data_IF_662389857043
#
_entry.id   IF_662389857043
#
_cell.length_a   1.000
_cell.length_b   1.000
_cell.length_c   1.000
_cell.angle_alpha   90.00
_cell.angle_beta   90.00
_cell.angle_gamma   90.00
#
_symmetry.space_group_name_H-M   'P 1'
#
loop_
_entity.id
_entity.type
_entity.pdbx_description
1 polymer ?
#
# COMPACT_ATOMS: atom_id res chain seq x y z
N UNK A 1 20.12 17.69 17.76
CA UNK A 1 20.48 18.18 15.82
C UNK A 1 19.62 17.58 15.16
N UNK A 2 18.28 18.50 14.79
CA UNK A 2 17.35 17.78 13.69
C UNK A 2 17.84 18.25 12.08
N UNK A 3 18.68 17.93 11.51
CA UNK A 3 19.33 18.38 10.36
C UNK A 3 19.56 17.00 9.74
N UNK A 4 19.19 15.60 9.50
CA UNK A 4 20.06 14.37 9.48
C UNK A 4 18.99 13.76 8.41
N UNK A 5 17.88 13.64 8.27
CA UNK A 5 17.11 12.80 7.45
C UNK A 5 16.27 13.11 6.57
N UNK A 6 16.82 14.35 5.97
CA UNK A 6 15.81 14.83 4.93
C UNK A 6 16.18 14.40 3.23
N UNK A 7 17.18 13.30 3.78
CA UNK A 7 18.52 12.75 2.49
C UNK A 7 17.90 11.65 1.74
N UNK A 8 17.11 12.08 0.20
CA UNK A 8 16.34 11.44 -0.65
C UNK A 8 14.88 10.74 -0.76
N UNK A 9 14.27 12.43 -0.69
CA UNK A 9 13.02 12.25 -1.35
C UNK A 9 13.31 12.77 -2.84
N UNK A 10 12.23 11.57 -3.81
CA UNK A 10 12.54 11.96 -4.87
C UNK A 10 12.13 13.40 -5.71
N UNK A 11 12.40 13.92 -6.04
CA UNK A 11 12.61 15.73 -6.59
C UNK A 11 11.21 15.11 -7.31
N UNK A 12 10.80 14.20 -8.11
CA UNK A 12 8.99 13.99 -8.07
C UNK A 12 7.86 14.39 -6.64
N UNK A 13 8.35 13.55 -5.92
CA UNK A 13 7.93 13.41 -5.19
C UNK A 13 7.33 14.65 -4.08
N UNK A 14 8.79 15.04 -3.92
CA UNK A 14 8.54 17.07 -3.54
C UNK A 14 7.93 17.42 -4.10
N UNK A 15 7.60 17.99 -5.27
CA UNK A 15 6.99 18.63 -5.98
C UNK A 15 5.61 18.19 -5.44
N UNK A 16 5.23 17.02 -6.02
CA UNK A 16 4.17 16.39 -6.27
C UNK A 16 3.50 17.03 -4.49
N UNK A 17 4.35 16.42 -3.06
CA UNK A 17 3.82 17.53 -1.53
C UNK A 17 3.86 19.08 -2.04
N UNK A 18 4.61 19.87 -2.73
CA UNK A 18 4.53 21.07 -2.51
C UNK A 18 3.42 21.59 -3.29
N UNK A 19 3.04 20.93 -4.32
CA UNK A 19 1.99 21.54 -5.21
C UNK A 19 0.34 21.09 -4.88
N UNK A 20 0.53 19.86 -4.32
CA UNK A 20 -0.76 19.04 -3.44
C UNK A 20 -1.65 18.37 -4.70
N UNK A 21 -1.15 18.64 -6.09
CA UNK A 21 -1.52 17.47 -7.40
C UNK A 21 -1.62 16.37 -6.95
N UNK A 22 -2.93 16.19 -6.96
CA UNK A 22 -3.61 14.55 -6.46
C UNK A 22 -4.28 13.85 -7.56
N UNK A 23 -4.27 12.39 -7.83
CA UNK A 23 -4.57 12.16 -9.06
C UNK A 23 -5.72 11.14 -8.71
N UNK A 24 -6.78 11.07 -9.37
CA UNK A 24 -7.81 10.09 -9.25
C UNK A 24 -7.27 8.76 -9.28
N UNK A 25 -7.99 7.96 -8.79
CA UNK A 25 -7.88 6.22 -9.68
C UNK A 25 -8.27 5.94 -10.47
N UNK A 26 -8.20 5.13 -11.69
CA UNK A 26 -9.34 4.93 -12.61
C UNK A 26 -9.82 3.26 -12.47
N UNK A 27 -11.48 3.19 -12.38
CA UNK A 27 -11.85 2.13 -12.39
C UNK A 27 -11.72 0.85 -12.66
N UNK A 28 -10.94 1.09 -13.93
CA UNK A 28 -10.20 -0.62 -14.33
C UNK A 28 -9.10 -0.57 -13.22
N UNK A 29 -8.15 0.15 -12.96
CA UNK A 29 -7.37 0.37 -11.72
C UNK A 29 -7.34 0.36 -10.29
N UNK A 30 -9.19 -0.20 -10.05
CA UNK A 30 -9.65 0.05 -8.99
C UNK A 30 -9.29 -0.66 -7.72
N UNK A 31 -8.72 -0.11 -6.50
CA UNK A 31 -8.38 -1.54 -5.60
C UNK A 31 -8.09 -0.43 -4.20
N UNK A 32 -7.11 -1.11 -3.17
CA UNK A 32 -7.15 -0.67 -2.11
C UNK A 32 -5.92 0.18 -1.79
N UNK A 33 -5.77 1.33 -1.56
CA UNK A 33 -4.84 1.92 -0.77
C UNK A 33 -4.52 1.70 0.92
N UNK A 34 -3.05 1.08 0.79
CA UNK A 34 -2.87 -0.10 2.32
C UNK A 34 -1.88 1.29 2.56
N UNK A 35 -2.08 1.92 4.00
CA UNK A 35 -1.47 3.17 4.68
C UNK A 35 0.32 2.50 5.51
N UNK A 36 1.00 2.19 5.02
CA UNK A 36 2.20 1.53 5.38
C UNK A 36 3.24 3.06 6.05
N UNK A 37 2.48 3.79 6.68
CA UNK A 37 3.06 4.87 7.27
C UNK A 37 3.73 4.33 8.57
N UNK A 38 3.46 3.25 9.59
CA UNK A 38 4.07 2.90 10.36
C UNK A 38 5.17 1.93 10.37
N UNK A 39 5.50 1.59 9.10
CA UNK A 39 6.58 0.40 8.83
C UNK A 39 7.35 1.25 7.69
N UNK A 40 7.30 1.66 6.93
CA UNK A 40 8.28 1.78 5.49
C UNK A 40 9.00 2.96 5.75
N UNK A 41 9.86 2.34 5.49
CA UNK A 41 11.36 3.15 5.93
C UNK A 41 11.89 3.72 3.93
N UNK A 42 12.41 4.84 3.92
CA UNK A 42 12.63 5.19 2.68
C UNK A 42 14.11 4.13 2.29
N UNK A 43 15.14 3.49 2.73
CA UNK A 43 16.16 2.25 2.77
C UNK A 43 15.27 0.86 2.05
N UNK A 44 13.65 0.72 2.10
CA UNK A 44 13.02 -0.34 1.89
C UNK A 44 13.52 -0.78 0.53
N UNK A 45 13.70 -2.08 0.13
CA UNK A 45 13.93 -1.87 -1.90
C UNK A 45 12.54 -3.24 -2.00
N UNK A 46 12.22 -3.64 -3.35
CA UNK A 46 10.52 -3.71 -3.62
C UNK A 46 10.29 -5.07 -2.23
N UNK A 47 11.44 -5.86 -2.21
CA UNK A 47 11.18 -6.89 -1.10
C UNK A 47 10.27 -6.56 0.23
N UNK A 48 11.46 -5.49 0.84
CA UNK A 48 10.77 -4.87 2.37
C UNK A 48 9.67 -4.16 1.73
N UNK A 49 9.19 -3.57 0.85
CA UNK A 49 8.02 -2.76 0.28
C UNK A 49 6.62 -3.89 -0.07
N UNK A 50 6.92 -4.65 -0.53
CA UNK A 50 5.74 -5.60 -0.69
C UNK A 50 5.22 -6.26 0.45
N UNK A 51 6.28 -7.23 1.42
CA UNK A 51 5.62 -7.16 2.44
C UNK A 51 5.38 -6.63 3.89
N UNK A 52 5.20 -5.40 3.61
CA UNK A 52 4.73 -4.49 4.63
C UNK A 52 3.67 -4.09 4.03
N UNK A 53 3.40 -4.40 2.89
CA UNK A 53 1.65 -4.12 2.10
C UNK A 53 1.36 -4.63 2.13
N UNK A 54 1.63 -6.45 1.66
CA UNK A 54 1.06 -7.58 1.96
C UNK A 54 0.79 -8.13 3.04
N UNK A 55 1.86 -7.57 3.89
CA UNK A 55 0.90 -7.63 5.21
C UNK A 55 0.24 -8.49 6.06
N UNK A 56 -0.53 -8.43 7.20
CA UNK A 56 -1.38 -9.25 7.62
C UNK A 56 -2.74 -8.32 8.08
N UNK A 57 -3.84 -8.82 7.72
CA UNK A 57 -5.04 -7.95 7.82
C UNK A 57 -6.37 -8.33 8.35
N UNK A 58 -7.20 -8.01 9.44
CA UNK A 58 -8.57 -8.48 9.34
C UNK A 58 -9.73 -8.72 8.59
N UNK A 59 -9.99 -9.62 9.00
CA UNK A 59 -11.02 -9.90 7.78
C UNK A 59 -12.18 -8.69 7.41
N UNK A 60 -11.93 -7.64 7.87
CA UNK A 60 -12.59 -6.27 7.20
C UNK A 60 -12.20 -5.58 6.47
N UNK A 61 -10.48 -5.85 5.93
CA UNK A 61 -10.00 -5.34 4.40
C UNK A 61 -10.21 -6.90 3.40
N UNK A 62 -10.18 -7.69 3.77
CA UNK A 62 -10.42 -8.97 2.57
C UNK A 62 -12.24 -8.50 1.82
N UNK A 63 -13.30 -8.67 2.69
CA UNK A 63 -14.24 -8.71 2.42
C UNK A 63 -15.21 -7.16 1.90
N UNK A 64 -14.25 -5.74 2.37
CA UNK A 64 -14.09 -4.60 1.71
C UNK A 64 -13.17 -4.80 -0.23
N UNK A 65 -12.39 -5.77 0.09
CA UNK A 65 -11.71 -5.99 -1.37
C UNK A 65 -12.63 -6.41 -2.59
N UNK A 66 -13.10 -7.74 -1.39
CA UNK A 66 -13.95 -8.92 -2.49
C UNK A 66 -15.27 -8.21 -2.32
N UNK A 67 -15.82 -7.40 -1.58
CA UNK A 67 -17.33 -6.77 -2.37
C UNK A 67 -17.26 -5.83 -3.22
N UNK A 68 -15.99 -4.60 -3.30
CA UNK A 68 -15.59 -3.87 -4.31
C UNK A 68 -14.66 -4.23 -5.48
N UNK A 69 -14.50 -5.75 -5.91
CA UNK A 69 -13.98 -6.47 -6.54
C UNK A 69 -12.33 -5.72 -7.02
N UNK A 70 -11.65 -5.31 -5.77
CA UNK A 70 -10.25 -4.73 -5.90
C UNK A 70 -9.93 -5.86 -6.43
N UNK A 71 -8.83 -4.56 -7.48
CA UNK A 71 -7.83 -5.55 -8.41
C UNK A 71 -6.43 -5.29 -8.06
N UNK A 72 -6.30 -4.28 -7.23
CA UNK A 72 -4.68 -3.44 -7.00
C UNK A 72 -4.80 -2.90 -5.56
N UNK A 73 -3.37 -3.78 -4.65
CA UNK A 73 -2.88 -3.32 -3.75
C UNK A 73 -1.77 -2.13 -3.71
N UNK A 74 -2.73 -0.42 -3.65
CA UNK A 74 -1.39 0.86 -3.51
C UNK A 74 -0.91 0.67 -2.41
N UNK A 75 0.64 0.44 -2.58
CA UNK A 75 1.74 1.07 -0.80
C UNK A 75 1.65 2.04 -0.82
N UNK A 76 0.74 2.72 0.05
CA UNK A 76 1.15 4.03 0.46
C UNK A 76 1.78 5.12 1.52
N UNK A 77 2.76 5.92 1.57
CA UNK A 77 3.22 6.42 2.81
C UNK A 77 3.00 8.10 2.73
N UNK A 78 2.48 8.52 3.23
CA UNK A 78 1.86 9.84 3.59
C UNK A 78 1.33 10.56 2.23
N UNK A 79 0.07 9.51 1.84
CA UNK A 79 -0.70 9.76 0.48
C UNK A 79 0.14 9.08 -0.56
N UNK A 80 1.79 9.35 -0.57
CA UNK A 80 1.98 9.09 -1.60
C UNK A 80 2.73 7.78 -2.03
N UNK A 81 2.27 6.72 -3.33
CA UNK A 81 2.03 5.77 -3.44
C UNK A 81 3.89 5.16 -3.76
N UNK A 82 4.03 4.14 -3.51
CA UNK A 82 5.31 3.63 -3.05
C UNK A 82 5.67 2.40 -4.32
N UNK A 83 4.49 1.85 -4.19
CA UNK A 83 4.69 0.91 -5.35
C UNK A 83 2.55 0.04 -5.18
N UNK A 84 2.64 -0.73 -6.49
CA UNK A 84 1.41 -0.93 -6.47
C UNK A 84 1.58 -2.12 -6.97
N UNK A 85 0.81 -3.29 -6.38
CA UNK A 85 0.62 -4.79 -6.38
C UNK A 85 -0.75 -5.12 -6.80
N UNK A 86 -0.49 -6.57 -7.92
CA UNK A 86 -1.68 -7.20 -8.41
C UNK A 86 -2.26 -8.09 -7.67
N UNK A 87 -3.67 -8.01 -6.82
CA UNK A 87 -4.30 -9.16 -5.53
C UNK A 87 -4.84 -10.16 -6.76
N UNK A 88 -3.85 -11.27 -6.69
CA UNK A 88 -4.55 -12.19 -7.26
C UNK A 88 -5.31 -13.04 -6.23
N UNK A 89 -5.08 -13.24 -4.81
CA UNK A 89 -6.21 -14.05 -3.89
C UNK A 89 -5.80 -13.57 -2.38
N UNK A 90 -6.71 -13.49 -1.35
CA UNK A 90 -6.63 -13.69 0.00
C UNK A 90 -6.45 -14.83 0.31
N UNK A 91 -5.40 -15.01 1.31
CA UNK A 91 -5.40 -16.54 2.04
C UNK A 91 -4.72 -16.12 3.61
N UNK A 92 -4.95 -17.22 4.69
CA UNK A 92 -4.51 -17.59 5.47
C UNK A 92 -3.17 -16.70 5.81
N UNK A 93 -3.19 -16.22 7.05
CA UNK A 93 -1.69 -14.99 7.38
C UNK A 93 -0.89 -16.03 8.08
N UNK A 94 0.27 -15.90 7.25
CA UNK A 94 1.28 -16.83 7.49
C UNK A 94 1.38 -18.35 6.85
N UNK A 95 1.13 -18.34 5.50
CA UNK A 95 0.83 -19.04 5.21
C UNK A 95 2.13 -18.83 3.56
N UNK A 96 2.30 -17.67 3.50
CA UNK A 96 3.38 -17.05 2.63
C UNK A 96 4.49 -16.75 3.57
N UNK A 97 6.17 -17.17 3.18
CA UNK A 97 7.44 -17.04 3.46
C UNK A 97 7.81 -15.14 3.60
N UNK A 98 8.07 -14.42 5.03
CA UNK A 98 8.07 -13.21 5.13
C UNK A 98 10.14 -13.30 4.91
N UNK A 99 10.66 -12.63 4.32
CA UNK A 99 12.03 -12.70 4.19
C UNK A 99 12.81 -11.25 4.94
N UNK A 100 11.84 -10.46 4.94
CA UNK A 100 12.64 -9.17 5.45
C UNK A 100 11.63 -8.69 7.02
N UNK A 101 10.97 -9.18 7.34
CA UNK A 101 10.08 -9.09 8.82
C UNK A 101 9.66 -10.43 9.60
N UNK A 102 9.85 -10.58 10.57
CA UNK A 102 8.79 -11.61 11.45
C UNK A 102 7.69 -11.40 11.76
N UNK A 103 6.63 -11.96 11.31
CA UNK A 103 5.20 -11.63 11.96
C UNK A 103 4.65 -11.72 13.42
N UNK A 104 4.50 -10.69 14.03
CA UNK A 104 3.87 -10.77 15.50
C UNK A 104 3.04 -11.53 15.25
N UNK A 105 3.23 -12.88 16.72
CA UNK A 105 1.88 -13.98 16.94
C UNK A 105 0.61 -12.78 17.55
N UNK A 106 0.93 -12.11 18.40
CA UNK A 106 -0.64 -11.52 18.68
C UNK A 106 -1.33 -10.97 18.01
N UNK A 107 -0.72 -10.18 17.01
CA UNK A 107 -1.57 -9.62 15.72
C UNK A 107 -1.82 -10.87 15.02
N UNK A 108 -1.50 -11.83 14.61
CA UNK A 108 -1.91 -12.88 14.02
C UNK A 108 -3.07 -13.49 14.20
N UNK A 109 -3.27 -13.28 15.83
CA UNK A 109 -4.43 -13.98 16.00
C UNK A 109 -5.54 -13.13 15.93
N UNK A 110 -5.53 -11.91 15.77
CA UNK A 110 -6.60 -10.85 15.30
C UNK A 110 -6.65 -10.76 13.49
N UNK A 111 -5.40 -10.76 12.51
CA UNK A 111 -5.12 -10.45 11.55
C UNK A 111 -4.85 -11.68 10.81
N UNK A 112 -5.80 -12.37 10.22
CA UNK A 112 -5.42 -14.04 10.16
C UNK A 112 -5.50 -13.97 8.25
N UNK A 113 -5.68 -12.41 7.51
CA UNK A 113 -5.20 -12.83 6.41
C UNK A 113 -4.38 -11.91 5.73
N UNK A 114 -3.60 -12.90 4.66
CA UNK A 114 -2.61 -11.73 3.77
C UNK A 114 -3.11 -12.02 2.05
N UNK A 115 -2.28 -11.17 1.31
CA UNK A 115 -2.84 -11.23 -0.03
C UNK A 115 -2.14 -11.87 -1.08
N UNK A 116 -2.11 -12.70 -1.83
CA UNK A 116 -0.94 -13.14 -2.59
C UNK A 116 -1.01 -12.16 -4.05
N UNK A 117 -0.24 -11.94 -4.58
CA UNK A 117 0.12 -10.90 -5.38
C UNK A 117 1.34 -10.43 -5.64
N UNK A 118 1.70 -9.95 -6.95
CA UNK A 118 2.57 -9.32 -7.47
C UNK A 118 3.02 -8.02 -8.13
N UNK A 119 4.13 -7.68 -8.62
CA UNK A 119 4.05 -6.14 -8.96
C UNK A 119 3.13 -6.07 -10.19
N UNK A 120 2.68 -4.57 -10.27
CA UNK A 120 1.54 -4.65 -10.94
C UNK A 120 2.74 -4.41 -12.46
N UNK A 121 1.36 -3.81 -13.83
CA UNK A 121 2.07 -3.95 -15.01
C UNK A 121 2.80 -2.47 -14.87
N UNK A 122 3.88 -2.64 -15.86
CA UNK A 122 4.74 -0.81 -16.16
C UNK A 122 3.81 0.08 -16.46
N UNK A 123 2.78 -0.05 -16.84
CA UNK A 123 2.00 1.31 -17.50
C UNK A 123 1.32 1.26 -16.26
N UNK A 124 0.82 0.59 -15.18
CA UNK A 124 0.13 1.14 -14.19
C UNK A 124 0.66 1.30 -13.11
N UNK A 125 2.43 1.20 -12.33
CA UNK A 125 3.40 2.04 -11.93
C UNK A 125 3.92 3.00 -12.14
N UNK A 126 3.68 3.49 -13.51
CA UNK A 126 4.43 4.37 -14.08
C UNK A 126 3.02 5.91 -13.65
N UNK A 127 1.80 5.11 -13.86
CA UNK A 127 0.55 6.06 -13.42
C UNK A 127 0.53 6.27 -12.56
N UNK A 128 1.38 5.45 -11.28
CA UNK A 128 0.75 6.36 -9.71
C UNK A 128 1.53 6.14 -9.23
N UNK A 129 2.92 5.62 -9.12
CA UNK A 129 3.76 5.35 -8.45
C UNK A 129 4.67 6.90 -8.13
N UNK A 130 4.60 7.59 -6.95
CA UNK A 130 5.50 8.42 -6.62
C UNK A 130 4.24 10.02 -7.16
N UNK A 131 3.33 9.32 -7.00
CA UNK A 131 1.99 10.31 -6.88
C UNK A 131 1.12 10.05 -5.96
N UNK A 132 0.42 11.22 -5.48
CA UNK A 132 -0.56 11.74 -4.28
C UNK A 132 -1.44 11.01 -5.25
N UNK A 133 -2.11 10.06 -4.69
CA UNK A 133 -3.80 9.24 -4.78
C UNK A 133 -4.50 9.88 -4.18
N UNK A 134 -5.95 10.38 -4.66
CA UNK A 134 -7.55 10.89 -4.54
C UNK A 134 -7.69 9.80 -3.34
N UNK A 135 -8.23 10.27 -2.27
CA UNK A 135 -8.46 9.09 -1.40
C UNK A 135 -9.61 10.01 -0.22
N UNK A 136 -10.59 9.30 0.02
CA UNK A 136 -11.27 9.56 1.32
C UNK A 136 -10.45 9.45 2.30
N UNK A 137 -10.81 10.01 3.60
CA UNK A 137 -9.65 10.23 4.98
C UNK A 137 -10.68 8.86 5.94
N UNK A 138 -9.28 8.35 5.99
CA UNK A 138 -9.25 7.29 6.69
C UNK A 138 -9.68 7.04 8.14
N UNK A 139 -10.48 6.94 8.85
CA UNK A 139 -11.33 7.12 10.00
C UNK A 139 -10.36 6.14 10.88
N UNK A 140 -9.06 5.93 11.58
CA UNK A 140 -8.37 5.25 11.77
C UNK A 140 -7.93 3.82 10.92
N UNK A 141 -8.52 3.52 9.91
CA UNK A 141 -8.44 2.44 9.56
C UNK A 141 -7.21 2.63 8.67
N UNK A 142 -6.30 1.34 8.67
CA UNK A 142 -4.83 1.66 8.03
C UNK A 142 -5.43 0.95 6.41
N UNK A 143 -6.36 1.23 6.21
CA UNK A 143 -6.58 1.04 4.54
C UNK A 143 -7.75 2.04 4.03
N UNK A 144 -7.91 2.62 2.46
CA UNK A 144 -9.02 3.02 2.04
C UNK A 144 -9.21 2.23 0.15
N UNK A 145 -10.50 2.20 0.31
CA UNK A 145 -10.55 1.86 -0.82
C UNK A 145 -10.30 2.96 -2.18
N UNK A 146 -9.98 2.83 -3.03
CA UNK A 146 -9.64 3.97 -4.16
C UNK A 146 -10.12 3.40 -5.73
N UNK A 147 -10.95 4.03 -6.86
CA UNK A 147 -11.25 3.76 -7.81
C UNK A 147 -12.60 3.78 -8.23
N UNK A 148 -13.39 3.89 -7.15
CA UNK A 148 -14.71 3.95 -6.72
C UNK A 148 -16.06 4.50 -6.83
N UNK A 149 -15.39 6.27 -7.20
CA UNK A 149 -16.22 7.30 -7.71
C UNK A 149 -16.12 7.40 -9.15
#
# INVERSE_FOLDING_TARGET
SKGKNIKRVPLNELTNLLTKKSVKVHYDHRGVAILINKHYKPTFGDLETFEITRGIWSKKIVTACENSDAKFAYATFNGVVKDVYVIHSWVPAGTQEYFSRTLDPERLKKARWEFVGKKAPKEILHKYVGKIIERKRSFGDPFVLVGYD
#
